data_IF_571448221231
#
_entry.id   IF_571448221231
#
_cell.length_a   1.000
_cell.length_b   1.000
_cell.length_c   1.000
_cell.angle_alpha   90.00
_cell.angle_beta   90.00
_cell.angle_gamma   90.00
#
_symmetry.space_group_name_H-M   'P 1'
#
loop_
_entity.id
_entity.type
_entity.pdbx_description
1 polymer ?
#
# COMPACT_ATOMS: atom_id res chain seq x y z
N UNK A 1 47.44 -14.39 -7.78
CA UNK A 1 46.23 -15.10 -7.08
C UNK A 1 45.96 -16.25 -8.13
N UNK A 2 46.03 -17.31 -7.29
CA UNK A 2 45.60 -18.55 -8.16
C UNK A 2 44.34 -18.82 -7.78
N UNK A 3 43.54 -18.86 -8.64
CA UNK A 3 42.22 -19.29 -8.77
C UNK A 3 42.10 -20.44 -9.30
N UNK A 4 41.53 -21.24 -7.38
CA UNK A 4 41.22 -22.46 -7.04
C UNK A 4 40.27 -23.08 -8.47
N UNK A 5 40.32 -23.82 -9.57
CA UNK A 5 38.79 -24.66 -10.52
C UNK A 5 38.37 -25.06 -9.71
N UNK A 6 38.73 -25.90 -8.77
CA UNK A 6 37.72 -26.92 -7.69
C UNK A 6 36.67 -25.87 -6.62
N UNK A 7 37.18 -24.80 -6.51
CA UNK A 7 36.35 -24.16 -6.07
C UNK A 7 35.00 -23.76 -6.76
N UNK A 8 35.37 -23.21 -7.91
CA UNK A 8 34.58 -22.79 -8.93
C UNK A 8 33.60 -24.23 -9.30
N UNK A 9 33.76 -25.70 -9.03
CA UNK A 9 32.76 -26.50 -9.28
C UNK A 9 32.53 -26.70 -8.34
N UNK A 10 33.02 -26.81 -7.17
CA UNK A 10 31.97 -26.56 -6.27
C UNK A 10 31.33 -25.53 -5.79
N UNK A 11 31.10 -24.42 -5.93
CA UNK A 11 30.30 -23.10 -5.98
C UNK A 11 29.09 -23.70 -7.32
N UNK A 12 29.29 -24.09 -8.58
CA UNK A 12 28.53 -24.32 -9.66
C UNK A 12 27.94 -25.63 -9.65
N UNK A 13 28.03 -26.36 -8.40
CA UNK A 13 27.48 -27.72 -8.03
C UNK A 13 26.31 -27.18 -6.74
N UNK A 14 26.68 -26.63 -5.96
CA UNK A 14 25.71 -25.63 -5.13
C UNK A 14 24.89 -24.73 -5.56
N UNK A 15 24.76 -24.03 -6.93
CA UNK A 15 23.62 -23.77 -7.61
C UNK A 15 22.81 -24.37 -7.95
N UNK A 16 23.46 -25.25 -8.74
CA UNK A 16 22.77 -26.74 -9.13
C UNK A 16 21.91 -27.53 -8.21
N UNK A 17 21.99 -27.68 -7.08
CA UNK A 17 21.29 -28.02 -5.95
C UNK A 17 19.79 -27.24 -5.44
N UNK A 18 20.45 -25.74 -5.71
CA UNK A 18 19.36 -24.54 -5.24
C UNK A 18 18.27 -24.31 -6.19
N UNK A 19 18.55 -24.66 -7.41
CA UNK A 19 17.84 -24.87 -9.02
C UNK A 19 16.98 -25.84 -8.62
N UNK A 20 17.09 -27.17 -8.14
CA UNK A 20 16.39 -28.94 -8.25
C UNK A 20 15.97 -28.16 -6.70
N UNK A 21 15.72 -27.80 -5.91
CA UNK A 21 15.33 -27.62 -4.72
C UNK A 21 13.98 -26.78 -4.67
N UNK A 22 13.86 -25.77 -5.89
CA UNK A 22 13.23 -24.29 -6.48
C UNK A 22 12.00 -25.35 -7.28
N UNK A 23 12.36 -26.29 -8.10
CA UNK A 23 11.99 -26.84 -8.96
C UNK A 23 10.81 -27.62 -8.08
N UNK A 24 11.35 -28.76 -7.17
CA UNK A 24 10.65 -29.07 -6.34
C UNK A 24 9.16 -28.62 -5.91
N UNK A 25 9.34 -27.10 -5.57
CA UNK A 25 8.35 -26.95 -4.60
C UNK A 25 7.04 -26.12 -5.51
N UNK A 26 7.02 -26.09 -6.94
CA UNK A 26 5.90 -25.11 -8.31
C UNK A 26 5.22 -26.89 -8.54
N UNK A 27 5.26 -28.07 -7.75
CA UNK A 27 4.59 -29.36 -7.79
C UNK A 27 3.07 -28.96 -6.39
N UNK A 28 2.91 -27.85 -5.62
CA UNK A 28 2.16 -28.18 -4.60
C UNK A 28 1.64 -26.89 -4.66
N UNK A 29 0.39 -26.63 -5.77
CA UNK A 29 -0.46 -25.78 -6.04
C UNK A 29 -1.33 -25.31 -4.31
N UNK A 30 -0.62 -25.36 -3.49
CA UNK A 30 -1.77 -25.54 -1.84
C UNK A 30 -0.71 -23.79 -0.73
N UNK A 31 -0.28 -23.04 -1.41
CA UNK A 31 0.26 -22.15 -0.80
C UNK A 31 -0.71 -21.22 -0.08
N UNK A 32 -2.14 -20.64 -0.65
CA UNK A 32 -2.93 -19.72 -0.53
C UNK A 32 -3.87 -20.65 0.26
N UNK A 33 -4.09 -21.82 -0.17
CA UNK A 33 -5.84 -22.53 0.46
C UNK A 33 -5.40 -22.83 1.41
N UNK A 34 -4.15 -23.21 1.76
CA UNK A 34 -4.03 -23.65 2.81
C UNK A 34 -4.15 -22.82 4.36
N UNK A 35 -3.04 -21.01 3.67
CA UNK A 35 -3.66 -20.04 4.60
C UNK A 35 -4.84 -19.61 5.25
N UNK A 36 -5.96 -20.04 3.82
CA UNK A 36 -6.86 -19.69 4.00
C UNK A 36 -7.79 -20.21 4.94
N UNK A 37 -7.63 -22.06 4.85
CA UNK A 37 -8.36 -22.80 5.62
C UNK A 37 -8.07 -21.93 7.09
N UNK A 38 -6.57 -22.19 7.25
CA UNK A 38 -5.63 -21.89 8.64
C UNK A 38 -6.54 -20.43 8.87
N UNK A 39 -6.73 -19.54 8.54
CA UNK A 39 -7.47 -18.36 9.03
C UNK A 39 -9.04 -18.69 9.64
N UNK A 40 -9.76 -19.23 8.44
CA UNK A 40 -10.79 -19.63 8.92
C UNK A 40 -11.30 -20.83 9.87
N UNK A 41 -10.66 -21.83 9.68
CA UNK A 41 -10.84 -22.77 10.86
C UNK A 41 -9.95 -22.39 12.50
N UNK A 42 -9.95 -21.13 12.65
CA UNK A 42 -9.20 -20.87 14.00
C UNK A 42 -10.35 -20.05 14.88
N UNK A 43 -11.44 -20.00 13.87
CA UNK A 43 -12.76 -19.05 14.84
C UNK A 43 -13.40 -19.90 15.25
N UNK A 44 -13.60 -21.22 14.97
CA UNK A 44 -14.35 -21.89 15.61
C UNK A 44 -13.92 -23.38 16.93
N UNK A 45 -12.60 -22.99 17.25
CA UNK A 45 -12.52 -24.20 18.39
C UNK A 45 -11.82 -23.27 19.89
N UNK A 46 -12.81 -22.54 20.25
CA UNK A 46 -12.79 -22.10 21.73
C UNK A 46 -14.03 -21.86 22.46
N UNK A 47 -14.58 -23.06 22.21
CA UNK A 47 -16.35 -22.99 23.01
C UNK A 47 -16.59 -24.45 23.45
N UNK A 48 -15.32 -25.12 24.26
CA UNK A 48 -16.35 -26.23 24.79
C UNK A 48 -15.47 -26.25 26.17
N UNK A 49 -15.65 -26.00 27.25
CA UNK A 49 -15.64 -26.28 28.57
C UNK A 49 -15.19 -26.85 29.43
N UNK A 50 -14.41 -26.06 30.72
CA UNK A 50 -14.40 -27.01 32.54
C UNK A 50 -13.14 -26.93 32.48
N UNK A 51 -12.91 -26.16 33.91
CA UNK A 51 -12.26 -26.95 35.17
C UNK A 51 -10.97 -27.13 34.84
N UNK A 52 -9.79 -26.52 35.48
CA UNK A 52 -9.45 -26.88 36.24
C UNK A 52 -7.86 -25.58 36.56
N UNK A 53 -8.10 -25.67 38.12
CA UNK A 53 -7.17 -24.41 38.69
C UNK A 53 -5.55 -24.75 38.83
N UNK A 54 -4.90 -24.24 38.32
CA UNK A 54 -3.28 -24.45 38.80
C UNK A 54 -2.61 -23.61 39.69
N UNK A 55 -1.36 -24.23 40.61
CA UNK A 55 -0.97 -23.33 41.73
C UNK A 55 0.12 -22.78 41.37
N UNK A 56 -0.79 -21.43 41.21
CA UNK A 56 0.61 -19.94 40.45
C UNK A 56 0.17 -18.41 40.24
N UNK A 57 -1.17 -18.62 41.57
CA UNK A 57 -1.50 -17.52 41.91
C UNK A 57 -1.09 -16.42 42.79
N UNK A 58 0.52 -16.82 43.08
CA UNK A 58 1.00 -16.07 43.73
C UNK A 58 2.39 -15.36 42.31
N UNK A 59 2.48 -15.59 41.89
CA UNK A 59 3.78 -14.78 40.76
C UNK A 59 2.84 -14.42 39.92
N UNK A 60 1.14 -14.26 39.47
CA UNK A 60 0.52 -13.13 38.67
C UNK A 60 0.33 -12.02 39.06
N UNK A 61 0.67 -11.78 40.39
CA UNK A 61 0.14 -9.97 40.90
C UNK A 61 2.04 -9.42 40.60
N UNK A 62 3.03 -9.64 40.21
CA UNK A 62 4.21 -8.86 39.86
C UNK A 62 4.32 -8.86 38.15
N UNK A 63 3.24 -10.91 37.59
CA UNK A 63 3.20 -10.07 35.65
C UNK A 63 2.41 -8.85 35.55
N UNK A 64 0.81 -8.96 36.19
CA UNK A 64 0.25 -7.96 36.26
C UNK A 64 0.77 -6.63 35.96
N UNK A 65 1.79 -6.23 37.18
CA UNK A 65 2.26 -5.20 37.53
C UNK A 65 3.18 -4.59 36.67
N UNK A 66 4.07 -5.82 35.88
CA UNK A 66 5.09 -5.02 35.11
C UNK A 66 4.17 -5.06 33.63
N UNK A 67 3.19 -5.72 33.21
CA UNK A 67 2.23 -5.71 32.19
C UNK A 67 1.51 -4.63 32.08
N UNK A 68 1.00 -3.40 33.15
CA UNK A 68 0.22 -2.59 33.65
C UNK A 68 1.51 -1.78 33.14
N UNK A 69 2.73 -1.87 33.47
CA UNK A 69 3.68 -0.63 33.31
C UNK A 69 4.17 -0.72 31.82
N UNK A 70 4.29 -1.50 31.69
CA UNK A 70 4.39 -1.56 29.69
C UNK A 70 3.43 -1.06 28.84
N UNK A 71 2.28 -1.35 29.04
CA UNK A 71 1.27 -0.93 27.95
C UNK A 71 0.65 0.94 28.52
N UNK A 72 1.64 1.67 29.06
CA UNK A 72 2.03 3.02 29.23
C UNK A 72 3.18 3.30 28.52
N UNK A 73 3.80 2.52 27.61
CA UNK A 73 4.44 3.08 26.50
C UNK A 73 3.48 3.01 25.74
N UNK A 74 2.96 4.71 25.43
CA UNK A 74 2.87 5.56 23.89
C UNK A 74 2.53 4.67 22.74
N UNK A 75 0.95 4.96 22.71
CA UNK A 75 0.42 5.53 21.76
C UNK A 75 0.40 6.64 21.25
N UNK A 76 1.95 7.18 20.89
CA UNK A 76 2.49 7.84 20.05
C UNK A 76 1.24 7.78 18.91
N UNK A 77 0.76 8.66 18.35
CA UNK A 77 -0.04 8.59 17.76
C UNK A 77 1.72 8.71 16.23
N UNK A 78 1.44 8.02 15.47
CA UNK A 78 2.08 7.43 14.54
C UNK A 78 1.85 8.87 13.41
N UNK A 79 3.05 9.68 13.36
CA UNK A 79 2.93 10.90 12.72
C UNK A 79 2.89 10.63 11.28
N UNK A 80 3.30 9.60 10.66
CA UNK A 80 3.28 8.68 9.09
C UNK A 80 1.98 8.77 8.70
N UNK A 81 0.90 7.86 9.90
CA UNK A 81 -0.62 7.94 9.85
C UNK A 81 -1.28 8.75 9.52
N UNK A 82 -0.92 9.93 10.39
CA UNK A 82 -1.60 11.15 10.27
C UNK A 82 -1.69 11.62 8.99
N UNK A 83 -0.12 12.08 8.37
CA UNK A 83 -0.22 12.82 7.57
C UNK A 83 -0.71 11.52 6.02
N UNK A 84 -0.55 10.44 5.91
CA UNK A 84 -0.84 9.71 5.25
C UNK A 84 -2.61 9.88 5.06
N UNK A 85 -3.16 9.63 6.47
CA UNK A 85 -4.33 9.63 6.31
C UNK A 85 -4.90 11.01 5.77
N UNK A 86 -4.46 12.60 5.89
CA UNK A 86 -4.70 13.58 5.40
C UNK A 86 -4.75 13.71 3.64
N UNK A 87 -3.26 13.00 3.34
CA UNK A 87 -2.83 12.94 2.05
C UNK A 87 -4.01 11.79 1.24
N UNK A 88 -4.89 10.93 2.05
CA UNK A 88 -6.09 10.34 1.26
C UNK A 88 -6.98 11.07 1.09
N UNK A 89 -7.38 11.86 2.49
CA UNK A 89 -8.68 13.02 2.16
C UNK A 89 -8.45 13.65 1.01
N UNK A 90 -7.09 14.13 0.98
CA UNK A 90 -6.51 15.48 -0.07
C UNK A 90 -6.98 14.55 -1.86
N UNK A 91 -6.16 13.02 -1.59
CA UNK A 91 -6.55 12.56 -3.40
C UNK A 91 -8.10 12.35 -3.26
N UNK A 92 -8.18 12.03 -2.22
CA UNK A 92 -10.51 11.75 -2.62
C UNK A 92 -11.44 13.14 -3.11
N UNK A 93 -10.75 14.25 -2.79
CA UNK A 93 -10.97 15.47 -3.23
C UNK A 93 -10.54 15.59 -4.19
N UNK A 94 -9.16 15.28 -4.64
CA UNK A 94 -8.50 15.60 -6.28
C UNK A 94 -9.53 14.66 -7.46
N UNK A 95 -9.76 13.64 -6.49
CA UNK A 95 -10.85 12.78 -7.56
C UNK A 95 -11.87 13.03 -7.86
N UNK A 96 -12.65 13.75 -6.67
CA UNK A 96 -13.78 14.52 -6.91
C UNK A 96 -13.91 15.70 -8.15
N UNK A 97 -12.67 16.45 -8.28
CA UNK A 97 -12.61 17.79 -9.16
C UNK A 97 -12.23 16.76 -10.40
N UNK A 98 -11.65 15.40 -10.74
CA UNK A 98 -11.55 14.82 -11.59
C UNK A 98 -13.01 14.71 -12.44
N UNK A 99 -13.79 13.89 -11.58
CA UNK A 99 -15.33 13.79 -11.57
C UNK A 99 -15.92 15.14 -11.91
N UNK A 100 -15.53 16.01 -11.37
CA UNK A 100 -16.11 17.82 -11.87
C UNK A 100 -15.55 18.19 -13.74
N UNK A 101 -14.50 17.68 -13.75
CA UNK A 101 -13.73 17.78 -15.12
C UNK A 101 -14.03 17.18 -15.96
N UNK A 102 -13.99 15.80 -15.96
CA UNK A 102 -15.19 15.10 -16.88
C UNK A 102 -16.38 15.39 -17.13
N UNK A 103 -17.51 15.47 -16.43
CA UNK A 103 -18.66 16.23 -16.64
C UNK A 103 -18.88 17.60 -17.23
N UNK A 104 -17.52 18.22 -17.29
CA UNK A 104 -17.44 19.58 -17.68
C UNK A 104 -17.06 19.89 -18.81
N UNK A 105 -15.94 18.56 -19.26
CA UNK A 105 -16.15 18.60 -20.48
C UNK A 105 -16.85 17.68 -21.53
N UNK A 106 -17.53 16.72 -21.11
CA UNK A 106 -18.33 16.32 -21.43
C UNK A 106 -19.77 17.36 -22.03
N UNK A 107 -19.81 18.08 -20.96
CA UNK A 107 -20.94 19.40 -21.35
C UNK A 107 -20.64 20.56 -22.58
N UNK A 108 -18.98 20.46 -22.77
CA UNK A 108 -18.71 21.06 -23.99
C UNK A 108 -19.00 20.95 -25.21
N UNK A 109 -19.71 20.01 -25.48
CA UNK A 109 -20.03 20.45 -26.90
C UNK A 109 -21.02 20.85 -28.17
N UNK A 110 -21.35 21.77 -26.62
CA UNK A 110 -22.06 23.19 -26.90
C UNK A 110 -21.77 24.92 -26.80
N UNK A 111 -20.07 24.61 -26.65
CA UNK A 111 -19.14 25.24 -27.14
C UNK A 111 -18.58 26.33 -25.90
N UNK A 112 -19.19 26.04 -25.00
CA UNK A 112 -19.32 26.53 -23.19
C UNK A 112 -18.06 26.43 -22.36
N UNK A 113 -17.51 25.58 -22.29
CA UNK A 113 -16.43 24.66 -21.71
C UNK A 113 -15.36 24.05 -21.36
N UNK A 114 -14.97 24.55 -22.30
CA UNK A 114 -13.03 23.96 -22.39
C UNK A 114 -12.55 25.01 -21.35
N UNK A 115 -12.92 26.21 -21.51
CA UNK A 115 -12.23 27.16 -20.59
C UNK A 115 -12.01 26.57 -19.61
N UNK A 116 -13.22 26.03 -18.91
CA UNK A 116 -13.74 26.03 -17.43
C UNK A 116 -13.01 24.37 -17.21
N UNK A 117 -13.28 23.67 -18.01
CA UNK A 117 -12.60 22.13 -17.98
C UNK A 117 -10.63 22.64 -17.75
N UNK A 118 -10.29 23.47 -18.15
CA UNK A 118 -9.11 23.43 -18.53
C UNK A 118 -8.39 24.57 -17.31
N UNK A 119 -9.43 25.43 -16.58
CA UNK A 119 -8.92 25.95 -15.06
C UNK A 119 -9.35 24.58 -14.27
N UNK A 120 -10.31 23.70 -13.94
CA UNK A 120 -10.29 22.59 -13.13
C UNK A 120 -9.03 21.43 -13.49
N UNK A 121 -8.47 21.78 -14.51
CA UNK A 121 -7.36 20.96 -14.58
C UNK A 121 -6.17 20.89 -13.97
N UNK A 122 -6.02 22.48 -14.19
CA UNK A 122 -4.63 23.37 -13.85
C UNK A 122 -5.32 23.52 -11.91
N UNK A 123 -6.50 23.11 -11.50
CA UNK A 123 -6.52 22.97 -10.10
C UNK A 123 -6.46 21.69 -9.67
N UNK A 124 -6.30 20.76 -10.77
CA UNK A 124 -5.92 19.44 -9.92
C UNK A 124 -4.54 19.56 -10.40
N UNK A 125 -3.79 19.88 -11.23
CA UNK A 125 -2.35 19.95 -11.67
C UNK A 125 -1.54 20.57 -10.31
N UNK A 126 -2.50 21.12 -9.72
CA UNK A 126 -1.87 22.22 -8.43
C UNK A 126 -1.93 21.23 -6.98
N UNK A 127 -3.14 20.32 -6.85
CA UNK A 127 -3.34 19.56 -5.55
C UNK A 127 -2.72 18.51 -5.67
N UNK A 128 -2.47 17.96 -7.28
CA UNK A 128 -1.62 16.60 -7.06
C UNK A 128 -0.08 17.54 -6.91
N UNK A 129 0.90 18.33 -7.27
CA UNK A 129 1.43 18.77 -6.57
C UNK A 129 1.48 19.34 -5.31
N UNK A 130 1.05 19.47 -4.80
CA UNK A 130 0.83 19.31 -3.40
C UNK A 130 0.45 18.22 -2.64
N UNK A 131 -0.41 17.29 -3.15
CA UNK A 131 -0.22 15.84 -2.30
C UNK A 131 1.40 15.63 -2.23
N UNK A 132 1.97 15.47 -3.75
CA UNK A 132 3.48 14.90 -3.85
C UNK A 132 4.46 15.07 -2.60
N UNK A 133 3.92 16.52 -2.61
CA UNK A 133 5.32 17.56 -1.44
C UNK A 133 4.76 17.54 -0.21
N UNK A 134 3.56 17.00 0.57
CA UNK A 134 3.41 17.01 1.38
C UNK A 134 3.27 15.54 2.24
N UNK A 135 3.58 15.00 1.01
CA UNK A 135 3.84 13.09 1.42
C UNK A 135 5.01 12.75 1.05
N UNK A 136 6.25 13.74 0.40
CA UNK A 136 7.59 13.47 0.45
C UNK A 136 7.74 12.79 1.43
N UNK A 137 7.77 13.18 2.10
CA UNK A 137 8.56 12.32 4.08
C UNK A 137 8.14 11.02 4.47
N UNK A 138 7.05 10.36 3.62
CA UNK A 138 6.27 9.50 3.76
C UNK A 138 6.09 7.84 2.69
N UNK A 139 6.90 8.63 1.25
CA UNK A 139 6.98 7.77 0.26
C UNK A 139 7.44 6.34 1.26
N UNK A 140 7.20 5.17 -0.12
CA UNK A 140 7.44 4.23 0.24
C UNK A 140 7.16 3.24 1.38
N UNK A 141 6.29 3.89 1.82
CA UNK A 141 5.60 3.65 3.47
C UNK A 141 4.33 3.15 3.21
N UNK A 142 3.85 3.77 2.13
CA UNK A 142 2.80 3.53 1.48
C UNK A 142 2.55 2.97 0.07
N UNK A 143 2.50 2.01 -0.91
CA UNK A 143 2.74 1.58 -1.55
C UNK A 143 1.38 1.85 -2.56
N UNK A 144 0.38 1.81 -2.07
CA UNK A 144 -0.97 1.44 -2.71
C UNK A 144 -1.09 3.46 -3.10
N UNK A 145 -0.76 4.22 -1.86
CA UNK A 145 -0.74 5.39 -1.97
C UNK A 145 -0.12 6.30 -3.07
N UNK A 146 1.96 5.74 -3.34
CA UNK A 146 2.06 5.89 -4.11
C UNK A 146 1.75 5.87 -5.57
N UNK A 147 1.41 4.78 -5.61
CA UNK A 147 0.92 4.28 -7.15
C UNK A 147 -0.38 5.02 -7.57
N UNK A 148 -1.18 5.40 -6.33
CA UNK A 148 -2.26 6.53 -6.59
C UNK A 148 -1.82 7.80 -7.51
N UNK A 149 -0.82 8.00 -6.34
CA UNK A 149 -0.61 9.53 -6.53
C UNK A 149 0.15 9.41 -7.79
N UNK A 150 0.71 8.95 -8.30
CA UNK A 150 1.10 8.43 -9.89
C UNK A 150 1.04 8.08 -10.85
N UNK A 151 -0.41 7.68 -10.82
CA UNK A 151 -1.83 7.57 -11.86
C UNK A 151 -2.54 9.14 -11.88
N UNK A 152 -2.08 10.24 -10.50
CA UNK A 152 -2.88 11.34 -10.58
C UNK A 152 -2.08 12.00 -11.59
N UNK A 153 -0.56 11.68 -11.37
CA UNK A 153 0.11 12.58 -11.94
C UNK A 153 0.35 12.00 -13.71
N UNK A 154 0.09 10.48 -13.84
CA UNK A 154 0.10 10.59 -15.05
C UNK A 154 -1.10 10.94 -16.19
N UNK A 155 -2.16 10.89 -15.33
CA UNK A 155 -3.42 11.41 -15.69
C UNK A 155 -3.56 13.29 -16.20
N UNK A 156 -3.17 13.91 -15.00
CA UNK A 156 -2.54 15.24 -15.35
C UNK A 156 -1.92 15.61 -16.20
N UNK A 157 -1.32 14.97 -16.71
CA UNK A 157 0.06 15.55 -17.57
C UNK A 157 -0.36 14.98 -18.90
N UNK A 158 -1.01 13.57 -18.86
CA UNK A 158 -2.00 13.63 -20.00
C UNK A 158 -2.81 14.19 -21.00
N UNK A 159 -3.86 14.79 -20.07
CA UNK A 159 -4.90 16.09 -20.29
C UNK A 159 -3.99 16.97 -20.20
N UNK A 160 -3.30 17.46 -19.41
CA UNK A 160 -2.26 19.05 -20.51
C UNK A 160 -1.64 18.74 -21.44
N UNK A 161 -1.36 17.66 -22.37
CA UNK A 161 -0.93 17.44 -22.90
C UNK A 161 -2.02 17.27 -24.31
N UNK A 162 -2.84 16.55 -24.51
CA UNK A 162 -4.07 16.86 -24.63
C UNK A 162 -4.90 18.11 -25.59
N UNK A 163 -5.22 19.27 -24.29
CA UNK A 163 -5.50 20.47 -24.21
C UNK A 163 -4.63 20.89 -25.00
N UNK A 164 -3.09 21.16 -24.83
CA UNK A 164 -2.09 21.86 -25.39
C UNK A 164 -1.93 21.57 -26.80
N UNK A 165 -2.16 20.00 -27.48
CA UNK A 165 -2.24 19.74 -29.30
C UNK A 165 -3.74 20.35 -29.62
N UNK A 166 -4.75 20.31 -29.01
CA UNK A 166 -5.74 20.76 -29.32
C UNK A 166 -6.75 20.15 -29.49
N UNK A 167 -6.89 18.82 -29.03
CA UNK A 167 -7.38 17.57 -28.89
C UNK A 167 -9.27 17.81 -28.75
N UNK A 168 -9.30 18.96 -28.17
CA UNK A 168 -10.67 19.25 -27.44
C UNK A 168 -11.43 20.62 -28.19
N UNK A 169 -10.39 21.19 -29.42
CA UNK A 169 -11.40 22.09 -30.47
C UNK A 169 -11.50 21.92 -31.16
N UNK A 170 -12.38 20.35 -31.94
CA UNK A 170 -13.41 19.65 -32.79
C UNK A 170 -14.72 20.55 -32.88
#
# INVERSE_FOLDING_TARGET
MEINTEQLEALLRQQEQQATTARRQTGRSGGFDAILAQQLGGAEQANAAGGLLPPGAAQAGLISQMLLNGAEQSQAADPDAEILQEAFTQASGTLDLWDSYAKTLGSSADGGSLRDAYALLEGIDSQVAQLKQGTAGVRGKNPGFDSLLNELEVMTATEKFKFNRGDYNV
#
